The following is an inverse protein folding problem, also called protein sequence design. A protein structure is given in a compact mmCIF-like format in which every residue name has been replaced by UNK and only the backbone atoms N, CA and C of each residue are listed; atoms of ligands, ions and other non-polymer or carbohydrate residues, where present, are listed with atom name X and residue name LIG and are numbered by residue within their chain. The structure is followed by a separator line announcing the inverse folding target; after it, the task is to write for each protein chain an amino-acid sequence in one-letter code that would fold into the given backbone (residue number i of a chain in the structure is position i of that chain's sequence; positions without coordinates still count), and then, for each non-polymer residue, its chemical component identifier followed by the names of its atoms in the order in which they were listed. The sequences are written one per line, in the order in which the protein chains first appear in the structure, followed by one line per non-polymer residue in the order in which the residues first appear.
data_IF_735566447678
#
_entry.id   IF_735566447678
#
_cell.length_a   1.000
_cell.length_b   1.000
_cell.length_c   1.000
_cell.angle_alpha   90.00
_cell.angle_beta   90.00
_cell.angle_gamma   90.00
#
_symmetry.space_group_name_H-M   'P 1'
#
loop_
_entity.id
_entity.type
_entity.pdbx_description
1 polymer ?
#
# COMPACT_ATOMS: atom_id res chain seq x y z
N UNK A 1 2.61 -1.37 3.16
CA UNK A 1 2.31 -0.83 1.67
C UNK A 1 1.56 0.02 0.84
N UNK A 2 1.58 0.72 0.20
CA UNK A 2 1.12 1.48 -0.33
C UNK A 2 0.46 1.35 -2.23
N UNK A 3 -0.33 0.86 -2.24
CA UNK A 3 -0.76 0.44 -3.42
C UNK A 3 -1.80 1.74 -4.44
N UNK A 4 -1.29 1.86 -5.77
CA UNK A 4 -1.61 2.91 -6.33
C UNK A 4 -1.47 2.45 -8.00
N UNK A 5 -2.56 3.66 -8.42
CA UNK A 5 -2.91 2.97 -9.75
C UNK A 5 -1.76 3.85 -10.47
N UNK A 6 -1.42 3.80 -11.99
CA UNK A 6 -0.59 4.24 -12.80
C UNK A 6 -0.58 6.09 -12.97
N UNK A 7 -1.93 6.37 -13.26
CA UNK A 7 -2.32 7.84 -13.38
C UNK A 7 -1.68 8.21 -11.86
N UNK A 8 -1.61 7.57 -10.68
CA UNK A 8 -1.71 8.63 -9.57
C UNK A 8 -0.50 8.38 -8.84
N UNK A 9 0.65 7.57 -10.00
CA UNK A 9 1.80 7.79 -9.44
C UNK A 9 2.62 9.03 -8.79
N UNK A 10 2.57 10.20 -9.28
CA UNK A 10 3.14 11.13 -8.52
C UNK A 10 2.50 11.69 -7.23
N UNK A 11 1.12 11.38 -6.96
CA UNK A 11 1.04 12.17 -5.63
C UNK A 11 0.71 10.37 -4.42
N UNK A 12 0.83 9.74 -5.21
CA UNK A 12 1.40 8.36 -4.62
C UNK A 12 2.68 8.67 -3.83
N UNK A 13 3.74 8.62 -4.76
CA UNK A 13 5.09 9.00 -4.35
C UNK A 13 5.08 9.73 -3.01
N UNK A 14 4.42 11.11 -2.84
CA UNK A 14 4.23 12.33 -1.81
C UNK A 14 3.45 11.88 -0.90
N UNK A 15 2.46 11.17 -1.22
CA UNK A 15 1.89 10.14 0.21
C UNK A 15 2.97 9.47 1.03
N UNK A 16 3.45 8.39 -0.09
CA UNK A 16 4.11 7.64 0.60
C UNK A 16 5.00 8.17 1.41
N UNK A 17 5.67 9.41 0.75
CA UNK A 17 7.08 10.31 1.51
C UNK A 17 6.29 10.50 2.96
N UNK A 18 5.33 10.89 3.19
CA UNK A 18 4.91 11.42 4.24
C UNK A 18 4.93 9.87 5.36
N UNK A 19 4.06 9.25 4.44
CA UNK A 19 4.14 7.80 5.29
C UNK A 19 5.46 7.06 6.34
N UNK A 20 6.45 7.17 5.33
CA UNK A 20 7.52 6.88 5.69
C UNK A 20 8.05 7.44 7.07
N UNK A 21 7.74 8.66 7.68
CA UNK A 21 7.49 9.16 9.00
C UNK A 21 7.27 7.93 9.96
N UNK A 22 6.03 7.69 9.67
CA UNK A 22 5.31 6.91 10.58
C UNK A 22 5.98 5.02 10.25
N UNK A 23 5.82 4.79 9.04
CA UNK A 23 5.63 3.28 8.89
C UNK A 23 7.08 3.39 7.32
N UNK A 24 7.04 2.32 7.54
CA UNK A 24 8.09 1.25 6.22
C UNK A 24 7.04 1.23 5.33
N UNK A 25 7.53 2.17 4.31
CA UNK A 25 6.00 1.97 3.08
C UNK A 25 7.10 1.48 1.81
N UNK A 26 6.53 0.81 1.09
CA UNK A 26 6.40 0.47 -0.33
C UNK A 26 5.40 0.74 -0.92
N UNK A 27 5.89 1.22 -2.63
CA UNK A 27 5.12 1.59 -3.56
C UNK A 27 5.13 0.21 -4.25
N UNK A 28 3.65 -0.18 -4.82
CA UNK A 28 3.07 -1.32 -5.30
C UNK A 28 2.17 -0.85 -6.56
N UNK A 29 1.92 -1.02 -7.67
CA UNK A 29 1.48 -0.77 -9.20
C UNK A 29 0.03 -1.58 -8.59
N UNK A 30 -1.20 -1.57 -8.18
CA UNK A 30 -2.46 -2.03 -8.32
C UNK A 30 -2.36 -3.66 -9.55
N UNK A 31 -2.50 -4.66 -9.23
CA UNK A 31 -2.36 -5.81 -9.40
C UNK A 31 -3.89 -5.99 -9.88
N UNK A 32 -3.99 -7.15 -10.81
CA UNK A 32 -5.60 -7.18 -11.26
C UNK A 32 -6.02 -8.11 -10.13
N UNK A 33 -5.41 -9.11 -9.47
CA UNK A 33 -5.83 -10.21 -8.15
C UNK A 33 -4.72 -9.70 -7.40
N UNK A 34 -6.19 -8.64 -6.42
CA UNK A 34 -5.40 -7.69 -5.44
C UNK A 34 -5.65 -8.15 -4.08
N UNK A 35 -6.27 -9.28 -3.82
CA UNK A 35 -6.71 -10.41 -2.74
C UNK A 35 -5.23 -11.57 -2.59
N UNK A 36 -4.69 -11.76 -3.62
CA UNK A 36 -3.70 -12.73 -4.02
C UNK A 36 -2.21 -11.74 -3.65
N UNK A 37 -2.48 -10.61 -4.00
CA UNK A 37 -1.29 -9.66 -3.39
C UNK A 37 -1.28 -9.39 -2.41
N UNK A 38 -2.07 -9.17 -1.72
CA UNK A 38 -1.97 -8.85 -0.04
C UNK A 38 -1.80 -9.76 0.73
N UNK A 39 -2.54 -11.31 0.42
CA UNK A 39 -2.09 -12.49 1.22
C UNK A 39 -0.16 -12.61 0.83
N UNK A 40 0.26 -12.36 -0.07
CA UNK A 40 1.65 -12.78 -0.33
C UNK A 40 2.22 -11.49 0.41
N UNK A 41 1.38 -10.15 0.40
CA UNK A 41 2.43 -9.10 1.50
C UNK A 41 2.59 -9.48 2.66
N UNK A 42 1.46 -9.94 3.47
CA UNK A 42 0.92 -11.05 4.67
C UNK A 42 2.37 -11.59 5.03
N UNK A 43 2.46 -12.77 4.13
CA UNK A 43 3.50 -13.86 4.21
C UNK A 43 4.92 -13.22 4.07
N UNK A 44 5.11 -12.15 3.59
CA UNK A 44 6.54 -11.30 3.26
C UNK A 44 6.87 -10.59 4.86
N UNK A 45 5.81 -10.48 5.67
CA UNK A 45 5.84 -9.87 6.79
C UNK A 45 5.77 -8.30 7.15
N UNK A 46 5.19 -7.78 5.67
CA UNK A 46 4.21 -6.53 6.03
C UNK A 46 3.21 -6.29 7.06
N UNK A 47 3.38 -5.36 7.76
CA UNK A 47 1.87 -4.98 8.62
C UNK A 47 0.86 -4.69 8.44
N UNK A 48 0.57 -4.02 6.98
CA UNK A 48 -0.60 -3.49 6.66
C UNK A 48 -0.25 -2.93 4.95
N UNK A 49 -1.11 -2.17 4.69
CA UNK A 49 -1.58 -1.55 2.91
C UNK A 49 -2.36 -0.57 3.26
N UNK A 50 -2.35 0.26 2.08
CA UNK A 50 -3.27 1.17 2.11
C UNK A 50 -3.57 1.17 0.15
N UNK A 51 -4.35 1.20 -0.15
CA UNK A 51 -5.15 1.66 -1.68
C UNK A 51 -5.47 2.76 -1.69
N UNK A 52 -4.27 3.63 -2.44
CA UNK A 52 -4.37 4.86 -2.76
C UNK A 52 -5.33 5.42 -3.02
N UNK A 53 -6.05 6.73 -2.99
CA UNK A 53 -7.54 7.22 -3.63
C UNK A 53 -8.46 5.96 -3.43
N UNK A 54 -8.73 5.20 -2.50
CA UNK A 54 -9.62 4.15 -2.23
C UNK A 54 -9.85 4.46 -0.85
N UNK A 55 -8.80 4.20 -0.08
CA UNK A 55 -8.78 3.93 1.63
C UNK A 55 -8.45 4.91 2.30
N UNK A 56 -8.75 5.90 2.76
CA UNK A 56 -8.26 6.93 3.74
C UNK A 56 -7.35 7.33 4.94
N UNK A 57 -7.33 5.57 5.38
CA UNK A 57 -6.28 5.18 6.02
C UNK A 57 -5.52 3.65 6.23
N UNK A 58 -4.23 3.96 6.71
CA UNK A 58 -3.62 2.45 6.30
C UNK A 58 -4.68 1.18 7.04
N UNK A 59 -4.79 0.08 6.21
CA UNK A 59 -5.49 -0.94 6.64
C UNK A 59 -4.17 -2.17 7.22
N UNK A 60 -4.18 -2.42 8.57
CA UNK A 60 -3.26 -3.54 9.27
C UNK A 60 -4.08 -4.51 9.14
N UNK A 61 -3.07 -5.59 8.59
CA UNK A 61 -3.16 -6.83 8.38
C UNK A 61 -3.78 -7.49 9.82
N UNK A 62 -5.16 -8.29 9.42
CA UNK A 62 -5.55 -8.71 10.73
C UNK A 62 -5.09 -10.25 11.76
N UNK A 63 -4.40 -9.96 12.74
CA UNK A 63 -3.43 -11.14 13.35
C UNK A 63 -5.17 -11.59 14.59
#
# INVERSE_FOLDING_TARGET
VLIYEEDQIADAIRYAENLRKTYKTALYIKPKKLGKFLNKLEEQGFDGFQVFGRDEEVRMFGK
#
